data_IF_949669105822
#
_entry.id   IF_949669105822
#
_cell.length_a   1.000
_cell.length_b   1.000
_cell.length_c   1.000
_cell.angle_alpha   90.00
_cell.angle_beta   90.00
_cell.angle_gamma   90.00
#
_symmetry.space_group_name_H-M   'P 1'
#
loop_
_entity.id
_entity.type
_entity.pdbx_description
1 polymer ?
2 polymer ?
3 non-polymer ?
4 water ?
#
# COMPACT_ATOMS: atom_id res chain seq x y z
N UNK A 23 -12.75 23.82 -1.13
CA UNK A 23 -13.63 24.32 -0.08
C UNK A 23 -13.93 23.24 0.96
N UNK A 24 -14.52 22.13 0.49
CA UNK A 24 -15.14 21.13 1.38
C UNK A 24 -14.35 19.83 1.53
N UNK A 25 -13.78 19.64 2.73
CA UNK A 25 -12.94 18.47 3.05
C UNK A 25 -13.57 17.47 4.02
N UNK A 26 -13.53 16.19 3.68
CA UNK A 26 -13.93 15.13 4.61
C UNK A 26 -12.73 14.37 5.20
N UNK A 27 -12.76 14.20 6.52
CA UNK A 27 -11.68 13.57 7.26
C UNK A 27 -12.16 12.26 7.85
N UNK A 28 -11.70 11.15 7.28
CA UNK A 28 -12.07 9.83 7.77
C UNK A 28 -10.95 9.32 8.70
N UNK A 29 -11.30 8.82 9.88
CA UNK A 29 -10.31 8.31 10.81
C UNK A 29 -10.30 6.79 10.86
N UNK A 30 -9.13 6.18 10.95
CA UNK A 30 -8.96 4.72 11.07
C UNK A 30 -8.14 4.38 12.30
N UNK A 31 -7.56 5.39 12.92
CA UNK A 31 -6.77 5.21 14.13
C UNK A 31 -5.28 5.42 13.93
N UNK A 32 -4.48 4.57 14.58
CA UNK A 32 -3.04 4.61 14.46
C UNK A 32 -2.34 5.50 15.47
N UNK A 33 -1.02 5.53 15.40
CA UNK A 33 -0.17 6.27 16.32
C UNK A 33 -0.56 7.74 16.34
N UNK A 34 -0.97 8.27 15.19
CA UNK A 34 -1.40 9.66 15.12
C UNK A 34 -2.50 9.97 16.18
N UNK A 35 -3.44 9.03 16.34
CA UNK A 35 -4.56 9.19 17.28
C UNK A 35 -4.25 8.70 18.70
N UNK A 36 -3.04 8.22 18.93
CA UNK A 36 -2.72 7.56 20.18
C UNK A 36 -2.61 8.48 21.42
N UNK A 37 -3.03 7.93 22.57
CA UNK A 37 -2.77 8.51 23.88
C UNK A 37 -2.59 7.40 24.88
N UNK A 38 -1.44 7.36 25.54
CA UNK A 38 -1.21 6.40 26.62
C UNK A 38 -1.66 6.96 27.97
N UNK A 39 -2.60 6.26 28.61
CA UNK A 39 -3.03 6.67 29.93
C UNK A 39 -2.14 6.13 31.03
N UNK A 40 -2.37 6.60 32.25
CA UNK A 40 -1.59 6.18 33.40
C UNK A 40 -1.96 4.77 33.82
N UNK A 41 -1.50 3.82 33.02
CA UNK A 41 -1.79 2.40 33.18
C UNK A 41 -1.54 1.74 31.83
N UNK A 42 -1.27 0.43 31.82
CA UNK A 42 -0.94 -0.24 30.57
C UNK A 42 -1.87 0.14 29.43
N UNK A 43 -3.06 0.64 29.80
CA UNK A 43 -4.13 0.89 28.84
C UNK A 43 -3.84 1.97 27.80
N UNK A 44 -4.43 1.80 26.63
CA UNK A 44 -4.14 2.66 25.49
C UNK A 44 -5.44 3.25 24.95
N UNK A 45 -5.48 4.56 24.85
CA UNK A 45 -6.67 5.23 24.35
C UNK A 45 -6.43 5.89 22.99
N UNK A 46 -7.52 6.07 22.25
CA UNK A 46 -7.51 6.62 20.91
C UNK A 46 -8.34 7.92 20.83
N UNK A 47 -7.84 8.94 20.14
CA UNK A 47 -8.61 10.15 19.90
C UNK A 47 -9.44 9.95 18.66
N UNK A 48 -10.51 10.71 18.55
CA UNK A 48 -11.30 10.75 17.33
C UNK A 48 -10.60 11.65 16.31
N UNK A 49 -10.99 11.57 15.04
CA UNK A 49 -10.27 12.32 14.01
C UNK A 49 -10.41 13.83 14.23
N UNK A 50 -11.54 14.24 14.82
CA UNK A 50 -11.78 15.64 15.11
C UNK A 50 -10.80 16.17 16.15
N UNK A 51 -10.59 15.40 17.21
CA UNK A 51 -9.66 15.76 18.27
C UNK A 51 -8.22 15.76 17.78
N UNK A 52 -7.86 14.77 16.96
CA UNK A 52 -6.51 14.76 16.41
C UNK A 52 -6.20 16.09 15.73
N UNK A 53 -7.09 16.49 14.81
CA UNK A 53 -6.93 17.73 14.07
C UNK A 53 -6.71 18.92 14.99
N UNK A 54 -7.50 18.96 16.05
CA UNK A 54 -7.44 20.07 16.98
C UNK A 54 -6.21 20.03 17.89
N UNK A 55 -5.80 18.84 18.33
CA UNK A 55 -4.54 18.76 19.08
C UNK A 55 -3.35 19.06 18.18
N UNK A 56 -3.44 18.66 16.92
CA UNK A 56 -2.36 18.94 15.96
C UNK A 56 -2.24 20.45 15.76
N UNK A 57 -3.32 21.17 16.12
CA UNK A 57 -3.31 22.62 16.12
C UNK A 57 -3.64 23.20 14.77
N UNK A 58 -4.49 22.48 14.03
CA UNK A 58 -4.93 22.91 12.71
C UNK A 58 -6.10 23.86 12.86
N UNK A 59 -5.87 25.11 12.48
CA UNK A 59 -6.92 26.14 12.53
C UNK A 59 -7.52 26.28 11.14
N UNK A 60 -6.67 26.15 10.13
CA UNK A 60 -7.09 26.26 8.74
C UNK A 60 -8.39 25.51 8.49
N UNK A 61 -8.30 24.19 8.36
CA UNK A 61 -9.46 23.38 8.00
C UNK A 61 -10.78 24.01 8.43
N UNK A 62 -11.54 24.46 7.43
CA UNK A 62 -12.86 25.04 7.65
C UNK A 62 -13.84 24.40 6.67
N UNK A 63 -15.08 24.22 7.10
CA UNK A 63 -16.07 23.51 6.30
C UNK A 63 -15.61 22.07 6.17
N UNK A 64 -14.97 21.57 7.23
CA UNK A 64 -14.44 20.22 7.23
C UNK A 64 -15.26 19.29 8.12
N UNK A 65 -15.71 18.18 7.54
CA UNK A 65 -16.46 17.19 8.27
C UNK A 65 -15.53 16.10 8.79
N UNK A 66 -16.04 15.29 9.69
CA UNK A 66 -15.28 14.20 10.25
C UNK A 66 -16.08 12.91 10.21
N UNK A 67 -15.38 11.79 10.18
CA UNK A 67 -16.02 10.49 10.06
C UNK A 67 -15.06 9.41 10.56
N UNK A 68 -15.35 8.85 11.73
CA UNK A 68 -14.46 7.89 12.36
C UNK A 68 -14.85 6.45 12.04
N UNK A 69 -14.22 5.88 11.02
CA UNK A 69 -14.49 4.52 10.61
C UNK A 69 -13.96 3.50 11.61
N UNK A 70 -12.69 3.65 11.98
CA UNK A 70 -12.08 2.78 12.97
C UNK A 70 -11.16 3.57 13.89
N UNK A 71 -10.67 2.91 14.92
CA UNK A 71 -9.75 3.52 15.87
C UNK A 71 -8.78 2.48 16.39
N UNK A 72 -8.12 1.80 15.47
CA UNK A 72 -7.24 0.69 15.84
C UNK A 72 -5.79 0.92 15.41
N UNK A 73 -4.91 0.05 15.86
CA UNK A 73 -3.54 0.01 15.39
C UNK A 73 -3.57 -0.63 14.00
N UNK A 74 -2.89 -0.02 13.05
CA UNK A 74 -3.03 -0.47 11.65
C UNK A 74 -2.58 -1.92 11.43
N UNK A 75 -1.88 -2.48 12.41
CA UNK A 75 -1.46 -3.87 12.38
C UNK A 75 -2.67 -4.83 12.36
N UNK A 76 -3.80 -4.36 12.88
CA UNK A 76 -5.02 -5.17 12.95
C UNK A 76 -5.84 -5.20 11.66
N UNK A 77 -5.51 -4.32 10.72
CA UNK A 77 -6.27 -4.18 9.47
C UNK A 77 -6.41 -5.52 8.73
N UNK A 78 -7.62 -5.82 8.30
CA UNK A 78 -7.91 -7.02 7.50
C UNK A 78 -8.36 -6.58 6.11
N UNK A 79 -8.46 -7.53 5.17
CA UNK A 79 -8.95 -7.12 3.84
C UNK A 79 -10.40 -6.60 3.83
N UNK A 80 -11.23 -7.09 4.75
CA UNK A 80 -12.62 -6.64 4.87
C UNK A 80 -12.68 -5.17 5.26
N UNK A 81 -11.74 -4.73 6.09
CA UNK A 81 -11.62 -3.32 6.44
C UNK A 81 -11.51 -2.41 5.22
N UNK A 82 -10.93 -2.95 4.13
CA UNK A 82 -10.79 -2.21 2.87
C UNK A 82 -12.11 -2.04 2.12
N UNK A 83 -12.93 -3.09 2.12
CA UNK A 83 -14.26 -3.03 1.54
C UNK A 83 -15.11 -1.96 2.23
N UNK A 84 -15.02 -1.88 3.56
CA UNK A 84 -15.68 -0.83 4.33
C UNK A 84 -15.23 0.54 3.84
N UNK A 85 -13.93 0.73 3.85
CA UNK A 85 -13.35 2.02 3.47
C UNK A 85 -13.69 2.41 2.02
N UNK A 86 -13.61 1.45 1.10
CA UNK A 86 -13.96 1.68 -0.28
C UNK A 86 -15.38 2.22 -0.40
N UNK A 87 -16.33 1.51 0.22
CA UNK A 87 -17.73 1.90 0.17
C UNK A 87 -17.96 3.29 0.68
N UNK A 88 -17.42 3.55 1.86
CA UNK A 88 -17.52 4.87 2.44
C UNK A 88 -17.01 5.94 1.48
N UNK A 89 -15.82 5.70 0.95
CA UNK A 89 -15.21 6.68 0.06
C UNK A 89 -16.06 6.84 -1.20
N UNK A 90 -16.56 5.73 -1.73
CA UNK A 90 -17.31 5.80 -2.97
C UNK A 90 -18.61 6.58 -2.77
N UNK A 91 -19.10 6.63 -1.55
CA UNK A 91 -20.33 7.36 -1.30
C UNK A 91 -20.09 8.81 -0.91
N UNK A 92 -18.84 9.18 -0.75
CA UNK A 92 -18.53 10.56 -0.39
C UNK A 92 -17.78 11.35 -1.44
N UNK A 93 -17.23 10.64 -2.44
CA UNK A 93 -16.42 11.30 -3.46
C UNK A 93 -17.13 12.40 -4.25
N UNK A 94 -18.44 12.24 -4.46
CA UNK A 94 -19.23 13.28 -5.14
C UNK A 94 -19.58 14.44 -4.21
N UNK A 95 -19.74 14.15 -2.92
CA UNK A 95 -20.13 15.15 -1.91
C UNK A 95 -19.00 16.09 -1.53
N UNK A 96 -17.75 15.70 -1.80
CA UNK A 96 -16.61 16.51 -1.38
C UNK A 96 -15.63 16.85 -2.48
N UNK A 97 -14.81 17.86 -2.20
CA UNK A 97 -13.71 18.27 -3.06
C UNK A 97 -12.40 17.54 -2.73
N UNK A 98 -12.37 16.91 -1.55
CA UNK A 98 -11.17 16.28 -1.07
C UNK A 98 -11.47 15.42 0.13
N UNK A 99 -10.76 14.30 0.24
CA UNK A 99 -10.87 13.43 1.40
C UNK A 99 -9.48 13.17 1.96
N UNK A 100 -9.40 13.06 3.28
CA UNK A 100 -8.16 12.71 3.97
C UNK A 100 -8.48 11.54 4.87
N UNK A 101 -7.58 10.55 4.93
CA UNK A 101 -7.79 9.37 5.77
C UNK A 101 -6.56 9.21 6.68
N UNK A 102 -6.78 9.30 7.99
CA UNK A 102 -5.69 9.12 8.94
C UNK A 102 -5.61 7.66 9.38
N UNK A 103 -4.41 7.13 9.45
CA UNK A 103 -4.20 5.70 9.43
C UNK A 103 -2.92 5.46 10.22
N UNK A 104 -2.79 4.27 10.81
CA UNK A 104 -1.53 3.88 11.41
C UNK A 104 -0.53 3.64 10.29
N UNK A 105 0.76 3.85 10.58
CA UNK A 105 1.80 3.70 9.55
C UNK A 105 2.11 2.23 9.17
N UNK A 106 1.94 1.30 10.10
CA UNK A 106 2.26 -0.10 9.81
C UNK A 106 1.65 -0.65 8.49
N UNK A 107 0.39 -0.32 8.18
CA UNK A 107 -0.22 -0.85 6.97
C UNK A 107 -0.79 0.24 6.06
N UNK A 108 -0.45 1.48 6.37
CA UNK A 108 -0.89 2.62 5.57
C UNK A 108 -0.73 2.40 4.08
N UNK A 109 0.40 1.82 3.68
CA UNK A 109 0.72 1.68 2.29
C UNK A 109 -0.05 0.52 1.65
N UNK A 110 -0.36 -0.48 2.46
CA UNK A 110 -1.27 -1.57 2.03
C UNK A 110 -2.66 -1.02 1.66
N UNK A 111 -3.23 -0.25 2.57
CA UNK A 111 -4.51 0.37 2.33
C UNK A 111 -4.48 1.31 1.12
N UNK A 112 -3.58 2.29 1.11
CA UNK A 112 -3.53 3.22 -0.02
C UNK A 112 -3.44 2.50 -1.36
N UNK A 113 -2.64 1.42 -1.40
CA UNK A 113 -2.50 0.64 -2.63
C UNK A 113 -3.84 0.03 -3.02
N UNK A 114 -4.44 -0.66 -2.04
CA UNK A 114 -5.67 -1.39 -2.28
C UNK A 114 -6.81 -0.46 -2.68
N UNK A 115 -6.85 0.74 -2.09
CA UNK A 115 -7.93 1.65 -2.39
C UNK A 115 -7.76 2.11 -3.83
N UNK A 116 -6.51 2.21 -4.26
CA UNK A 116 -6.23 2.71 -5.60
C UNK A 116 -6.82 1.75 -6.61
N UNK A 117 -6.86 0.47 -6.24
CA UNK A 117 -7.41 -0.54 -7.15
C UNK A 117 -8.94 -0.55 -7.10
N UNK A 118 -9.47 -0.58 -5.89
CA UNK A 118 -10.91 -0.58 -5.66
C UNK A 118 -11.62 0.66 -6.21
N UNK A 119 -11.24 1.83 -5.73
CA UNK A 119 -11.81 3.09 -6.22
C UNK A 119 -11.17 3.51 -7.53
N UNK A 120 -11.40 2.72 -8.58
CA UNK A 120 -10.78 2.94 -9.88
C UNK A 120 -10.50 4.40 -10.23
N UNK A 121 -11.55 5.14 -10.59
CA UNK A 121 -11.38 6.50 -11.07
C UNK A 121 -11.96 7.56 -10.14
N UNK A 122 -11.18 7.98 -9.15
CA UNK A 122 -11.64 8.98 -8.18
C UNK A 122 -11.65 10.39 -8.76
N UNK A 123 -12.77 11.11 -8.60
CA UNK A 123 -12.98 12.46 -9.11
C UNK A 123 -12.24 13.54 -8.30
N UNK A 124 -11.79 13.17 -7.11
CA UNK A 124 -11.13 14.08 -6.17
C UNK A 124 -9.87 13.46 -5.57
N UNK A 125 -8.96 14.31 -5.08
CA UNK A 125 -7.82 13.79 -4.31
C UNK A 125 -8.25 13.06 -3.04
N UNK A 126 -7.78 11.84 -2.86
CA UNK A 126 -7.96 11.13 -1.59
C UNK A 126 -6.57 10.90 -0.96
N UNK A 127 -6.32 11.55 0.18
CA UNK A 127 -4.99 11.57 0.78
C UNK A 127 -4.88 10.82 2.10
N UNK A 128 -4.12 9.73 2.10
CA UNK A 128 -3.78 8.98 3.32
C UNK A 128 -2.58 9.58 4.03
N UNK A 129 -2.67 9.70 5.35
CA UNK A 129 -1.58 10.25 6.15
C UNK A 129 -1.67 9.63 7.54
N UNK A 130 -0.69 9.92 8.38
CA UNK A 130 -0.60 9.31 9.69
C UNK A 130 0.57 10.01 10.36
N UNK A 131 1.10 9.40 11.40
CA UNK A 131 2.31 9.92 12.03
C UNK A 131 3.05 8.87 12.87
N UNK A 132 4.35 9.08 13.00
CA UNK A 132 5.24 8.21 13.76
C UNK A 132 5.20 8.66 15.21
N UNK A 133 4.83 9.93 15.41
CA UNK A 133 4.71 10.48 16.75
C UNK A 133 3.31 11.01 16.97
N UNK A 134 2.62 10.49 18.02
CA UNK A 134 1.23 10.85 18.33
C UNK A 134 1.06 12.35 18.45
N UNK A 135 -0.07 12.83 17.94
CA UNK A 135 -0.38 14.27 17.87
C UNK A 135 -0.36 14.89 19.25
N UNK A 136 -0.70 14.06 20.24
CA UNK A 136 -0.48 14.32 21.67
C UNK A 136 0.85 15.00 21.99
N UNK A 137 1.95 14.33 21.67
CA UNK A 137 3.27 14.72 22.11
C UNK A 137 3.86 15.93 21.38
N UNK A 138 4.99 16.40 21.88
CA UNK A 138 5.72 17.50 21.27
C UNK A 138 6.61 16.97 20.16
N UNK A 139 6.96 17.85 19.24
CA UNK A 139 7.71 17.48 18.05
C UNK A 139 7.03 16.35 17.28
N UNK A 140 5.71 16.26 17.41
CA UNK A 140 4.94 15.34 16.60
C UNK A 140 5.01 15.76 15.13
N UNK A 141 5.00 14.77 14.25
CA UNK A 141 5.02 15.04 12.84
C UNK A 141 3.60 15.13 12.30
N UNK A 142 2.63 14.99 13.20
CA UNK A 142 1.22 15.13 12.86
C UNK A 142 0.85 16.48 12.22
N UNK A 143 1.28 17.60 12.83
CA UNK A 143 0.93 18.89 12.21
C UNK A 143 1.39 19.03 10.77
N UNK A 144 2.62 18.62 10.49
CA UNK A 144 3.18 18.72 9.15
C UNK A 144 2.43 17.79 8.20
N UNK A 145 2.18 16.57 8.64
CA UNK A 145 1.51 15.62 7.78
C UNK A 145 0.10 16.06 7.40
N UNK A 146 -0.63 16.56 8.39
CA UNK A 146 -2.01 16.97 8.18
C UNK A 146 -2.09 18.23 7.35
N UNK A 147 -1.23 19.19 7.68
CA UNK A 147 -1.16 20.42 6.92
C UNK A 147 -0.88 20.10 5.45
N UNK A 148 -0.02 19.11 5.23
CA UNK A 148 0.34 18.69 3.87
C UNK A 148 -0.84 18.01 3.20
N UNK A 149 -1.47 17.06 3.89
CA UNK A 149 -2.63 16.37 3.36
C UNK A 149 -3.75 17.34 2.97
N UNK A 150 -3.99 18.33 3.83
CA UNK A 150 -5.05 19.29 3.60
C UNK A 150 -4.74 20.16 2.41
N UNK A 151 -3.50 20.63 2.34
CA UNK A 151 -3.08 21.47 1.23
C UNK A 151 -3.24 20.73 -0.11
N UNK A 152 -2.91 19.44 -0.12
CA UNK A 152 -3.14 18.63 -1.31
C UNK A 152 -4.61 18.20 -1.53
N UNK A 153 -5.36 18.00 -0.47
CA UNK A 153 -6.81 17.71 -0.60
C UNK A 153 -7.59 18.84 -1.31
N UNK A 154 -7.01 20.04 -1.32
CA UNK A 154 -7.67 21.22 -1.87
C UNK A 154 -7.09 21.62 -3.23
N UNK A 155 -6.12 20.85 -3.70
CA UNK A 155 -5.54 21.03 -5.03
C UNK A 155 -6.56 20.55 -6.03
N UNK A 156 -6.26 20.67 -7.32
CA UNK A 156 -7.18 20.10 -8.29
C UNK A 156 -7.04 18.61 -8.59
N UNK A 157 -6.07 17.97 -7.93
CA UNK A 157 -5.49 16.73 -8.47
C UNK A 157 -6.12 15.43 -7.98
N UNK A 158 -6.95 14.81 -8.80
CA UNK A 158 -7.68 13.63 -8.39
C UNK A 158 -6.80 12.39 -8.24
N UNK A 159 -7.15 11.54 -7.29
CA UNK A 159 -6.52 10.24 -7.16
C UNK A 159 -6.16 9.85 -5.74
N UNK A 160 -5.42 8.76 -5.59
CA UNK A 160 -5.11 8.26 -4.24
C UNK A 160 -3.65 8.55 -3.90
N UNK A 161 -3.43 9.22 -2.77
CA UNK A 161 -2.10 9.67 -2.39
C UNK A 161 -1.74 9.40 -0.94
N UNK A 162 -0.45 9.38 -0.66
CA UNK A 162 0.04 9.39 0.71
C UNK A 162 0.76 10.72 0.96
N UNK A 163 0.41 11.39 2.03
CA UNK A 163 1.19 12.54 2.48
C UNK A 163 2.02 12.11 3.67
N UNK A 164 3.31 12.38 3.64
CA UNK A 164 4.18 12.09 4.77
C UNK A 164 5.47 12.90 4.68
N UNK A 165 5.96 13.33 5.84
CA UNK A 165 7.18 14.13 5.91
C UNK A 165 7.28 15.21 4.84
N UNK A 166 6.17 15.92 4.58
CA UNK A 166 6.18 17.02 3.62
C UNK A 166 6.05 16.65 2.15
N UNK A 167 5.92 15.37 1.87
CA UNK A 167 5.84 14.92 0.48
C UNK A 167 4.46 14.37 0.16
N UNK A 168 4.08 14.44 -1.11
CA UNK A 168 2.88 13.74 -1.57
C UNK A 168 3.28 12.65 -2.57
N UNK A 169 2.82 11.43 -2.34
CA UNK A 169 3.25 10.30 -3.14
C UNK A 169 2.05 9.54 -3.65
N UNK A 170 2.10 9.10 -4.90
CA UNK A 170 1.07 8.24 -5.45
C UNK A 170 0.89 7.04 -4.50
N UNK A 171 -0.35 6.82 -4.07
CA UNK A 171 -0.64 5.82 -3.05
C UNK A 171 -0.27 4.40 -3.42
N UNK A 172 -0.30 4.10 -4.71
CA UNK A 172 -0.03 2.75 -5.17
C UNK A 172 1.46 2.58 -5.58
N UNK A 173 2.27 3.55 -5.21
CA UNK A 173 3.71 3.50 -5.40
C UNK A 173 4.44 3.86 -4.11
N UNK A 174 3.76 3.73 -2.97
CA UNK A 174 4.33 4.12 -1.70
C UNK A 174 4.59 2.90 -0.81
N UNK A 175 5.76 2.87 -0.19
CA UNK A 175 6.10 1.83 0.78
C UNK A 175 6.67 2.48 2.02
N UNK A 176 6.37 1.86 3.17
CA UNK A 176 7.06 2.18 4.42
C UNK A 176 8.51 1.65 4.38
N UNK A 177 9.46 2.56 4.49
CA UNK A 177 10.85 2.20 4.33
C UNK A 177 11.63 2.26 5.66
N UNK A 178 11.14 3.05 6.61
CA UNK A 178 11.78 3.20 7.92
C UNK A 178 10.78 2.94 9.08
N UNK A 179 11.27 2.45 10.20
CA UNK A 179 10.40 2.07 11.31
C UNK A 179 10.51 2.99 12.51
N UNK A 180 11.63 3.69 12.67
CA UNK A 180 11.80 4.54 13.84
C UNK A 180 12.25 5.95 13.48
N UNK A 181 11.59 6.51 12.47
CA UNK A 181 12.12 7.71 11.85
C UNK A 181 11.04 8.48 11.11
N UNK A 182 11.05 9.80 11.28
CA UNK A 182 10.09 10.71 10.68
C UNK A 182 9.84 10.51 9.19
N UNK A 183 10.91 10.31 8.45
CA UNK A 183 10.80 10.13 7.01
C UNK A 183 10.50 8.65 6.73
N UNK A 184 9.30 8.21 7.08
CA UNK A 184 9.00 6.79 7.05
C UNK A 184 8.58 6.24 5.69
N UNK A 185 8.00 7.09 4.83
CA UNK A 185 7.48 6.59 3.55
C UNK A 185 8.18 7.17 2.30
N UNK A 186 8.37 6.34 1.29
CA UNK A 186 8.93 6.82 0.02
C UNK A 186 8.12 6.37 -1.20
N UNK A 187 8.17 7.17 -2.25
CA UNK A 187 7.67 6.76 -3.56
C UNK A 187 8.74 5.90 -4.25
N UNK A 188 8.38 4.67 -4.58
CA UNK A 188 9.35 3.72 -5.12
C UNK A 188 9.38 3.67 -6.64
N UNK A 189 10.53 4.06 -7.20
CA UNK A 189 10.75 4.07 -8.64
C UNK A 189 9.75 4.97 -9.37
N UNK A 190 9.31 6.02 -8.68
CA UNK A 190 8.32 6.94 -9.22
C UNK A 190 8.52 8.29 -8.56
N UNK A 191 8.47 9.37 -9.35
CA UNK A 191 8.78 10.67 -8.74
C UNK A 191 7.77 11.04 -7.65
N UNK A 192 8.22 11.84 -6.70
CA UNK A 192 7.34 12.42 -5.73
C UNK A 192 6.37 13.36 -6.44
N UNK A 193 5.08 13.22 -6.13
CA UNK A 193 4.05 14.06 -6.73
C UNK A 193 4.24 15.55 -6.40
N UNK A 194 4.41 15.85 -5.11
CA UNK A 194 4.78 17.19 -4.67
C UNK A 194 5.50 17.17 -3.32
N UNK A 195 6.28 18.21 -3.07
CA UNK A 195 6.97 18.34 -1.79
C UNK A 195 6.65 19.70 -1.19
N UNK A 196 6.58 19.78 0.13
CA UNK A 196 6.31 21.04 0.80
C UNK A 196 7.53 21.94 0.77
N UNK A 197 7.28 23.24 0.81
CA UNK A 197 8.35 24.23 0.77
C UNK A 197 7.81 25.55 1.28
N UNK A 198 7.60 25.63 2.59
CA UNK A 198 6.96 26.77 3.20
C UNK A 198 5.47 26.53 3.19
N UNK A 199 4.72 27.47 2.64
CA UNK A 199 3.28 27.29 2.51
C UNK A 199 2.94 26.84 1.09
N UNK A 200 3.99 26.51 0.34
CA UNK A 200 3.83 26.11 -1.06
C UNK A 200 4.16 24.66 -1.37
N UNK A 201 3.18 23.97 -1.95
CA UNK A 201 3.41 22.65 -2.50
C UNK A 201 4.03 22.73 -3.90
N UNK A 202 5.26 22.20 -4.00
CA UNK A 202 6.04 22.27 -5.22
C UNK A 202 5.92 20.96 -5.97
N UNK A 203 5.77 21.03 -7.29
CA UNK A 203 5.77 19.81 -8.11
C UNK A 203 7.13 19.10 -8.04
N UNK A 204 7.07 17.81 -7.66
CA UNK A 204 8.23 17.00 -7.29
C UNK A 204 9.24 17.72 -6.38
N UNK B 21 -9.11 -15.05 -2.13
CA UNK B 21 -8.42 -13.81 -1.80
C UNK B 21 -7.35 -14.11 -0.76
N UNK B 22 -7.12 -15.40 -0.50
CA UNK B 22 -6.05 -15.78 0.40
C UNK B 22 -4.73 -15.90 -0.39
N UNK B 23 -3.74 -15.10 -0.02
CA UNK B 23 -2.45 -15.05 -0.74
C UNK B 23 -1.31 -15.29 0.22
N UNK B 24 -0.35 -16.11 -0.22
CA UNK B 24 0.84 -16.37 0.57
C UNK B 24 2.07 -15.69 -0.04
N UNK B 25 2.81 -14.95 0.78
CA UNK B 25 4.05 -14.33 0.32
C UNK B 25 5.26 -14.85 1.10
N UNK B 26 6.14 -15.53 0.34
CA UNK B 26 7.26 -16.26 0.86
C UNK B 26 8.54 -15.65 0.31
N UNK B 27 9.53 -15.48 1.17
CA UNK B 27 10.81 -14.93 0.75
C UNK B 27 11.77 -16.04 0.34
N UNK B 28 12.31 -15.92 -0.87
CA UNK B 28 13.32 -16.84 -1.41
C UNK B 28 14.59 -16.80 -0.59
N UNK B 29 15.03 -17.96 -0.09
CA UNK B 29 16.35 -18.04 0.50
C UNK B 29 17.13 -19.23 -0.08
N UNK B 30 18.46 -19.24 0.06
CA UNK B 30 19.23 -20.35 -0.51
C UNK B 30 18.79 -21.70 0.06
N UNK B 31 18.54 -22.65 -0.84
CA UNK B 31 18.09 -23.97 -0.46
C UNK B 31 16.61 -24.15 -0.12
N UNK B 32 15.79 -23.11 -0.25
CA UNK B 32 14.36 -23.23 0.00
C UNK B 32 13.80 -24.22 -1.01
N UNK B 33 12.86 -25.05 -0.56
CA UNK B 33 12.27 -26.07 -1.41
C UNK B 33 10.82 -25.74 -1.73
N UNK B 34 10.28 -26.42 -2.74
CA UNK B 34 8.92 -26.19 -3.16
C UNK B 34 7.88 -26.83 -2.26
N UNK B 35 8.37 -27.57 -1.26
CA UNK B 35 7.51 -28.26 -0.32
C UNK B 35 6.39 -27.39 0.21
N UNK B 36 6.76 -26.24 0.76
CA UNK B 36 5.78 -25.35 1.39
C UNK B 36 4.85 -24.68 0.40
N UNK B 37 5.18 -24.78 -0.88
CA UNK B 37 4.33 -24.21 -1.91
C UNK B 37 3.20 -25.18 -2.28
N UNK B 38 3.51 -26.47 -2.24
CA UNK B 38 2.51 -27.49 -2.44
C UNK B 38 1.51 -27.40 -1.28
N UNK B 39 2.04 -27.21 -0.07
CA UNK B 39 1.19 -27.11 1.11
C UNK B 39 0.23 -25.93 1.01
N UNK B 40 0.73 -24.79 0.58
CA UNK B 40 -0.12 -23.61 0.46
C UNK B 40 -1.29 -23.87 -0.46
N UNK B 41 -1.03 -24.50 -1.61
CA UNK B 41 -2.08 -24.74 -2.59
C UNK B 41 -3.08 -25.74 -2.06
N UNK B 42 -2.59 -26.74 -1.34
CA UNK B 42 -3.48 -27.67 -0.65
C UNK B 42 -4.32 -26.96 0.41
N UNK B 43 -3.76 -25.93 1.04
CA UNK B 43 -4.47 -25.20 2.09
C UNK B 43 -5.53 -24.24 1.56
N UNK B 44 -5.64 -24.12 0.23
CA UNK B 44 -6.64 -23.27 -0.37
C UNK B 44 -6.20 -21.84 -0.74
N UNK B 45 -4.90 -21.57 -0.57
CA UNK B 45 -4.32 -20.31 -1.04
C UNK B 45 -4.49 -20.22 -2.55
N UNK B 46 -5.00 -19.08 -3.01
CA UNK B 46 -5.37 -18.89 -4.40
C UNK B 46 -4.30 -18.18 -5.21
N UNK B 47 -3.31 -17.64 -4.49
CA UNK B 47 -2.20 -16.93 -5.10
C UNK B 47 -0.94 -16.94 -4.24
N UNK B 48 0.21 -16.92 -4.91
CA UNK B 48 1.50 -16.91 -4.23
C UNK B 48 2.44 -15.88 -4.84
N UNK B 49 3.04 -15.08 -3.96
CA UNK B 49 4.09 -14.14 -4.32
C UNK B 49 5.40 -14.63 -3.76
N UNK B 50 6.40 -14.69 -4.63
CA UNK B 50 7.75 -14.97 -4.18
C UNK B 50 8.63 -13.72 -4.28
N UNK B 51 9.27 -13.39 -3.16
CA UNK B 51 10.22 -12.31 -3.12
C UNK B 51 11.56 -12.86 -3.50
N UNK B 52 11.94 -12.72 -4.77
CA UNK B 52 13.21 -13.23 -5.25
C UNK B 52 14.40 -12.35 -4.93
N UNK B 53 15.59 -12.73 -5.43
CA UNK B 53 16.81 -11.90 -5.30
C UNK B 53 16.98 -10.98 -6.50
N UNK B 54 17.40 -9.75 -6.23
CA UNK B 54 17.74 -8.81 -7.30
C UNK B 54 16.68 -8.72 -8.37
N UNK B 55 17.12 -8.78 -9.62
CA UNK B 55 16.26 -8.59 -10.80
C UNK B 55 15.35 -9.79 -11.08
N UNK B 56 15.48 -10.83 -10.25
CA UNK B 56 14.51 -11.92 -10.27
C UNK B 56 15.02 -13.19 -10.92
N UNK B 57 14.38 -14.29 -10.55
CA UNK B 57 14.74 -15.60 -11.07
C UNK B 57 14.48 -16.76 -10.14
N UNK B 58 14.81 -17.97 -10.62
CA UNK B 58 14.64 -19.20 -9.84
C UNK B 58 15.89 -20.09 -9.93
N UNK B 59 16.26 -20.73 -8.81
CA UNK B 59 17.36 -21.70 -8.86
C UNK B 59 16.99 -22.94 -9.70
N UNK B 60 17.87 -23.33 -10.62
CA UNK B 60 17.64 -24.57 -11.38
C UNK B 60 18.34 -25.78 -10.80
N UNK B 61 18.99 -25.61 -9.66
CA UNK B 61 19.61 -26.73 -8.98
C UNK B 61 19.77 -26.45 -7.48
N UNK B 62 19.70 -27.51 -6.68
CA UNK B 62 19.85 -27.40 -5.24
C UNK B 62 18.56 -27.66 -4.51
N UNK B 63 17.46 -27.79 -5.25
CA UNK B 63 16.13 -27.97 -4.65
C UNK B 63 15.10 -28.32 -5.73
N UNK B 64 13.93 -28.77 -5.28
CA UNK B 64 12.83 -29.13 -6.18
C UNK B 64 12.01 -27.90 -6.57
N UNK B 65 12.49 -26.74 -6.12
CA UNK B 65 11.76 -25.48 -6.25
C UNK B 65 11.25 -25.19 -7.66
N UNK B 66 12.15 -25.23 -8.64
CA UNK B 66 11.81 -24.89 -10.01
C UNK B 66 10.78 -25.86 -10.62
N UNK B 67 11.00 -27.16 -10.41
CA UNK B 67 10.04 -28.16 -10.86
C UNK B 67 8.68 -28.03 -10.16
N UNK B 68 8.72 -27.67 -8.88
CA UNK B 68 7.51 -27.49 -8.08
C UNK B 68 6.71 -26.35 -8.65
N UNK B 69 7.42 -25.31 -9.09
CA UNK B 69 6.75 -24.12 -9.63
C UNK B 69 6.26 -24.34 -11.05
N UNK B 70 7.08 -24.98 -11.88
CA UNK B 70 6.68 -25.29 -13.24
C UNK B 70 5.39 -26.07 -13.19
N UNK B 71 5.14 -26.69 -12.04
CA UNK B 71 3.95 -27.50 -11.85
C UNK B 71 2.76 -26.66 -11.40
N UNK B 72 2.92 -25.97 -10.28
CA UNK B 72 1.83 -25.22 -9.68
C UNK B 72 1.52 -23.90 -10.37
N UNK B 73 2.42 -23.45 -11.23
CA UNK B 73 2.24 -22.15 -11.88
C UNK B 73 1.05 -22.13 -12.80
N UNK B 74 0.70 -23.29 -13.33
CA UNK B 74 -0.40 -23.39 -14.28
C UNK B 74 -1.72 -23.51 -13.51
N UNK B 75 -1.62 -23.75 -12.22
CA UNK B 75 -2.79 -24.00 -11.39
C UNK B 75 -3.19 -22.79 -10.52
N UNK B 76 -2.20 -22.12 -9.94
CA UNK B 76 -2.43 -20.82 -9.31
C UNK B 76 -1.41 -19.78 -9.79
N UNK B 77 -1.77 -18.48 -9.73
CA UNK B 77 -0.79 -17.46 -10.08
C UNK B 77 0.41 -17.52 -9.15
N UNK B 78 1.59 -17.50 -9.74
CA UNK B 78 2.81 -17.35 -8.98
C UNK B 78 3.59 -16.10 -9.42
N UNK B 79 3.65 -15.14 -8.52
CA UNK B 79 4.24 -13.84 -8.81
C UNK B 79 5.61 -13.72 -8.18
N UNK B 80 6.53 -13.09 -8.91
CA UNK B 80 7.87 -12.87 -8.41
C UNK B 80 8.17 -11.38 -8.30
N UNK B 81 8.60 -10.97 -7.12
CA UNK B 81 9.06 -9.61 -6.90
C UNK B 81 10.46 -9.69 -6.29
N UNK B 82 11.01 -8.54 -5.91
CA UNK B 82 12.37 -8.50 -5.41
C UNK B 82 12.44 -8.20 -3.91
N UNK B 83 13.44 -8.78 -3.26
CA UNK B 83 13.67 -8.54 -1.84
C UNK B 83 14.26 -7.16 -1.65
N UNK B 84 14.89 -6.64 -2.70
CA UNK B 84 15.48 -5.30 -2.66
C UNK B 84 14.39 -4.23 -2.68
N UNK B 85 14.73 -3.04 -2.18
CA UNK B 85 13.76 -1.97 -2.08
C UNK B 85 13.53 -1.22 -3.40
N UNK B 86 14.58 -0.95 -4.15
CA UNK B 86 14.43 -0.16 -5.37
C UNK B 86 14.81 -0.85 -6.68
N UNK B 87 14.09 -0.49 -7.73
CA UNK B 87 14.41 -0.86 -9.10
C UNK B 87 13.59 -2.02 -9.65
N UNK B 88 12.97 -2.80 -8.78
CA UNK B 88 12.04 -3.82 -9.20
C UNK B 88 12.63 -5.05 -9.85
N UNK B 89 11.85 -5.65 -10.75
CA UNK B 89 12.19 -6.95 -11.31
C UNK B 89 12.24 -6.99 -12.83
N UNK B 90 13.09 -7.87 -13.35
CA UNK B 90 13.19 -8.11 -14.80
C UNK B 90 13.68 -9.54 -15.06
N UNK B 91 12.74 -10.43 -15.32
CA UNK B 91 13.07 -11.85 -15.46
C UNK B 91 13.75 -12.16 -16.80
N UNK B 92 13.88 -11.17 -17.67
CA UNK B 92 14.59 -11.37 -18.93
C UNK B 92 16.09 -11.15 -18.77
N UNK B 93 16.47 -10.52 -17.67
CA UNK B 93 17.87 -10.13 -17.45
C UNK B 93 18.83 -11.30 -17.24
N UNK B 94 18.35 -12.36 -16.60
CA UNK B 94 19.20 -13.52 -16.37
C UNK B 94 18.53 -14.83 -16.74
N UNK B 95 19.35 -15.83 -17.00
CA UNK B 95 18.87 -17.19 -17.27
C UNK B 95 18.04 -17.73 -16.10
N UNK B 96 18.46 -17.39 -14.87
CA UNK B 96 17.67 -17.73 -13.69
C UNK B 96 16.30 -17.06 -13.77
N UNK B 97 16.24 -15.88 -14.39
CA UNK B 97 14.98 -15.21 -14.57
C UNK B 97 14.20 -15.86 -15.68
N UNK B 98 14.85 -16.05 -16.82
CA UNK B 98 14.22 -16.60 -18.01
C UNK B 98 13.58 -17.96 -17.74
N UNK B 99 14.29 -18.79 -17.00
CA UNK B 99 13.73 -20.07 -16.57
C UNK B 99 12.44 -19.92 -15.75
N UNK B 100 12.42 -18.95 -14.84
CA UNK B 100 11.22 -18.69 -14.04
C UNK B 100 10.06 -18.26 -14.93
N UNK B 101 10.34 -17.45 -15.95
CA UNK B 101 9.34 -17.13 -16.97
C UNK B 101 8.79 -18.39 -17.69
N UNK B 102 9.71 -19.23 -18.16
CA UNK B 102 9.35 -20.47 -18.82
C UNK B 102 8.51 -21.35 -17.92
N UNK B 103 8.82 -21.37 -16.63
CA UNK B 103 8.02 -22.13 -15.66
C UNK B 103 6.64 -21.54 -15.36
N UNK B 104 6.33 -20.39 -15.98
CA UNK B 104 5.05 -19.71 -15.79
C UNK B 104 4.96 -18.70 -14.65
N UNK B 105 6.11 -18.17 -14.23
CA UNK B 105 6.13 -17.13 -13.20
C UNK B 105 5.77 -15.76 -13.77
N UNK B 106 4.93 -15.05 -13.03
CA UNK B 106 4.48 -13.72 -13.41
C UNK B 106 5.34 -12.66 -12.73
N UNK B 107 6.02 -11.84 -13.54
CA UNK B 107 6.90 -10.82 -12.96
C UNK B 107 6.09 -9.67 -12.38
N UNK B 108 6.64 -8.99 -11.37
CA UNK B 108 5.95 -7.86 -10.75
C UNK B 108 6.44 -6.53 -11.30
N UNK B 109 7.44 -6.57 -12.18
CA UNK B 109 7.98 -5.36 -12.78
C UNK B 109 8.52 -4.38 -11.75
N UNK B 110 8.15 -3.11 -11.89
CA UNK B 110 8.61 -2.09 -10.95
C UNK B 110 7.60 -1.79 -9.82
N UNK B 111 6.65 -2.70 -9.61
CA UNK B 111 5.64 -2.49 -8.58
C UNK B 111 6.22 -2.56 -7.17
N UNK B 112 5.67 -1.77 -6.25
CA UNK B 112 6.01 -1.94 -4.83
C UNK B 112 5.52 -3.31 -4.39
N UNK B 113 6.03 -3.78 -3.25
CA UNK B 113 5.56 -5.03 -2.69
C UNK B 113 4.10 -4.90 -2.20
N UNK B 114 3.75 -3.72 -1.68
CA UNK B 114 2.36 -3.45 -1.29
C UNK B 114 1.42 -3.47 -2.48
N UNK B 115 1.83 -2.86 -3.60
CA UNK B 115 1.02 -2.88 -4.82
C UNK B 115 0.88 -4.29 -5.37
N UNK B 116 2.00 -5.02 -5.46
CA UNK B 116 1.98 -6.39 -5.99
C UNK B 116 0.99 -7.33 -5.26
N UNK B 117 0.96 -7.27 -3.95
CA UNK B 117 0.11 -8.19 -3.21
C UNK B 117 -1.39 -7.77 -3.23
N UNK B 118 -1.67 -6.49 -3.01
CA UNK B 118 -3.05 -6.00 -3.09
C UNK B 118 -3.63 -6.14 -4.50
N UNK B 119 -2.81 -5.87 -5.52
CA UNK B 119 -3.22 -6.04 -6.92
C UNK B 119 -3.65 -7.47 -7.19
N UNK B 120 -2.89 -8.41 -6.63
CA UNK B 120 -3.18 -9.82 -6.77
C UNK B 120 -4.49 -10.18 -6.06
N UNK B 121 -4.59 -9.82 -4.79
CA UNK B 121 -5.80 -10.07 -4.00
C UNK B 121 -7.06 -9.51 -4.69
N UNK B 122 -6.97 -8.28 -5.16
CA UNK B 122 -8.07 -7.65 -5.90
C UNK B 122 -8.48 -8.39 -7.19
N UNK B 123 -7.49 -8.87 -7.95
CA UNK B 123 -7.77 -9.64 -9.15
C UNK B 123 -8.40 -11.01 -8.84
N UNK B 124 -7.83 -11.70 -7.85
CA UNK B 124 -8.36 -12.99 -7.45
C UNK B 124 -9.76 -12.84 -6.90
N UNK B 125 -10.13 -11.59 -6.60
CA UNK B 125 -11.44 -11.29 -6.05
C UNK B 125 -12.55 -11.42 -7.07
N UNK B 126 -12.18 -11.66 -8.32
CA UNK B 126 -13.18 -11.81 -9.37
C UNK B 126 -12.64 -12.51 -10.57
N UNK B 127 -11.87 -13.57 -10.35
CA UNK B 127 -11.36 -14.40 -11.43
C UNK B 127 -10.35 -15.41 -10.89
N UNK B 128 -10.16 -16.50 -11.62
CA UNK B 128 -9.21 -17.52 -11.21
C UNK B 128 -8.46 -18.09 -12.41
N UNK B 129 -8.77 -17.58 -13.59
CA UNK B 129 -8.09 -18.00 -14.81
C UNK B 129 -6.63 -17.54 -14.83
N UNK B 130 -5.76 -18.36 -14.27
CA UNK B 130 -4.34 -18.06 -14.19
C UNK B 130 -3.85 -17.22 -15.37
N UNK B 131 -4.12 -17.69 -16.57
CA UNK B 131 -3.66 -17.03 -17.78
C UNK B 131 -4.20 -15.60 -17.92
N UNK B 132 -5.37 -15.37 -17.33
CA UNK B 132 -5.97 -14.04 -17.37
C UNK B 132 -5.39 -13.21 -16.25
N UNK B 133 -5.30 -13.81 -15.07
CA UNK B 133 -4.70 -13.17 -13.92
C UNK B 133 -3.31 -12.66 -14.27
N UNK B 134 -2.65 -13.37 -15.18
CA UNK B 134 -1.29 -13.10 -15.60
C UNK B 134 -1.19 -11.88 -16.54
N UNK B 135 -2.17 -11.72 -17.42
CA UNK B 135 -2.17 -10.57 -18.33
C UNK B 135 -2.51 -9.30 -17.52
N UNK B 136 -3.29 -9.50 -16.47
CA UNK B 136 -3.72 -8.42 -15.61
C UNK B 136 -2.59 -7.89 -14.73
N UNK B 137 -1.81 -8.80 -14.14
CA UNK B 137 -0.69 -8.43 -13.30
C UNK B 137 0.39 -7.73 -14.11
N UNK B 138 0.35 -7.90 -15.43
CA UNK B 138 1.34 -7.29 -16.31
C UNK B 138 0.81 -6.02 -16.99
N UNK B 139 -0.42 -5.64 -16.66
CA UNK B 139 -1.03 -4.42 -17.16
C UNK B 139 -1.04 -3.33 -16.08
N UNK B 140 -0.78 -2.10 -16.51
CA UNK B 140 -0.81 -0.92 -15.64
C UNK B 140 -2.24 -0.49 -15.41
N UNK B 141 -2.82 -0.91 -14.29
CA UNK B 141 -4.20 -0.59 -13.96
C UNK B 141 -4.44 0.87 -13.51
N UNK B 142 -3.64 1.35 -12.55
CA UNK B 142 -3.92 2.62 -11.89
C UNK B 142 -2.68 3.52 -11.72
N UNK B 143 -1.61 3.21 -12.45
CA UNK B 143 -0.34 3.93 -12.34
C UNK B 143 0.70 3.19 -11.51
N UNK B 144 0.44 1.91 -11.24
CA UNK B 144 1.29 1.12 -10.36
C UNK B 144 2.49 0.44 -11.05
N UNK B 145 2.49 0.44 -12.38
CA UNK B 145 3.40 -0.39 -13.16
C UNK B 145 3.78 0.24 -14.49
N UNK B 146 5.02 0.02 -14.92
CA UNK B 146 5.40 0.38 -16.27
C UNK B 146 5.25 -0.83 -17.18
N UNK B 147 4.37 -0.71 -18.17
CA UNK B 147 4.01 -1.85 -19.03
C UNK B 147 4.23 -1.52 -20.52
X LIG C 1 1.78 0.44 15.21
X LIG C 1 1.32 1.76 14.75
X LIG C 1 0.15 1.66 13.76
X LIG C 1 -1.03 1.84 14.09
X LIG C 1 2.49 2.50 14.09
X LIG C 1 2.14 3.92 13.63
X LIG C 1 0.96 4.27 13.37
X LIG C 1 3.09 4.72 13.53
X LIG C 1 0.39 1.41 12.57
#
# INVERSE_FOLDING_TARGET
MGSSHHHHHHSSGLVPRGSHMAMKILLIGMGGTIASVKGENGYEASLSVKEVLDIAGIKDCEDCDFLDLKNVDSTLIQPEDWVDLAETLYKNVKKYDGIIVTHGTDTLAYTSSMISFMLRNPPIPIVFTGSMIPATEENSDAPLNLQTAIKFATSGIRGVYVAFNGKVMLGVRTSKVRTMSRDAFESINYPIIAELRGEDLVVN
MGSSHHHHHHSSGLVPRGSHMAVLVIKLIPGLSGDIFRAAVELGYRGIVIEGYGAGGIPYRGSDLLQTIEELSKEIPIVMTTQAMYDGVDLTRYKVGRLALRAGVIPAGDMTKEATVTKLMWILGHTNNVEEIKVLMRKNLVGELRD
ASP N CA C O CB CG OD1 OD2 OXT
#
